data_IF_157699576790
#
_entry.id   IF_157699576790
#
_cell.length_a   1.000
_cell.length_b   1.000
_cell.length_c   1.000
_cell.angle_alpha   90.00
_cell.angle_beta   90.00
_cell.angle_gamma   90.00
#
_symmetry.space_group_name_H-M   'P 1'
#
loop_
_entity.id
_entity.type
_entity.pdbx_description
1 polymer ?
#
# COMPACT_ATOMS: atom_id res chain seq x y z
N UNK A 1 -34.67 15.07 -15.27
CA UNK A 1 -33.42 14.52 -15.14
C UNK A 1 -33.91 13.17 -14.80
N UNK A 2 -33.65 11.68 -14.99
CA UNK A 2 -33.36 10.62 -13.79
C UNK A 2 -32.69 10.78 -13.05
N UNK A 3 -32.37 11.17 -11.96
CA UNK A 3 -30.89 10.86 -11.35
C UNK A 3 -30.66 8.99 -10.65
N UNK A 4 -29.53 9.28 -11.80
CA UNK A 4 -28.89 7.70 -11.16
C UNK A 4 -28.48 7.46 -10.43
N UNK A 5 -28.58 6.40 -9.69
CA UNK A 5 -28.70 5.44 -8.27
C UNK A 5 -26.54 5.08 -8.62
N UNK A 6 -25.72 5.23 -7.17
CA UNK A 6 -24.13 4.65 -7.54
C UNK A 6 -24.66 2.97 -7.75
N UNK A 7 -23.66 2.62 -8.09
CA UNK A 7 -23.84 0.78 -8.20
C UNK A 7 -22.93 0.96 -6.88
N UNK A 8 -23.57 -0.64 -6.13
CA UNK A 8 -23.69 -0.77 -4.57
C UNK A 8 -21.94 -1.38 -4.80
N UNK A 9 -21.03 -0.98 -3.87
CA UNK A 9 -19.67 -1.96 -3.11
C UNK A 9 -20.37 -3.48 -4.04
N UNK A 10 -18.72 -4.02 -4.44
CA UNK A 10 -18.42 -5.06 -4.88
C UNK A 10 -17.51 -5.72 -4.59
N UNK A 11 -17.60 -6.73 -4.15
CA UNK A 11 -16.22 -7.80 -3.42
C UNK A 11 -15.26 -7.93 -4.23
N UNK A 12 -14.15 -7.59 -4.58
CA UNK A 12 -13.18 -7.90 -5.33
C UNK A 12 -13.09 -9.65 -5.97
N UNK A 13 -13.12 -10.00 -6.98
CA UNK A 13 -12.59 -11.26 -7.42
C UNK A 13 -11.12 -12.12 -7.12
N UNK A 14 -11.87 -13.58 -7.93
CA UNK A 14 -10.37 -13.99 -7.69
C UNK A 14 -9.57 -13.62 -8.80
N UNK A 15 -9.41 -13.27 -9.58
CA UNK A 15 -8.72 -12.44 -10.28
C UNK A 15 -8.05 -11.41 -10.28
N UNK A 16 -8.07 -10.72 -8.61
CA UNK A 16 -6.93 -9.55 -8.54
C UNK A 16 -6.46 -10.32 -7.92
N UNK A 17 -5.88 -11.09 -7.13
CA UNK A 17 -4.57 -11.81 -6.79
C UNK A 17 -3.80 -12.43 -8.13
N UNK A 18 -4.93 -12.38 -9.33
CA UNK A 18 -3.86 -12.81 -10.52
C UNK A 18 -3.49 -12.36 -11.50
N UNK A 19 -4.46 -11.46 -11.81
CA UNK A 19 -4.60 -10.23 -13.02
C UNK A 19 -3.59 -8.71 -12.25
N UNK A 20 -3.33 -8.38 -11.16
CA UNK A 20 -2.96 -7.14 -10.76
C UNK A 20 -1.32 -7.42 -10.30
N UNK A 21 -1.35 -8.95 -9.32
CA UNK A 21 0.23 -8.76 -9.28
C UNK A 21 1.35 -8.27 -10.59
N UNK A 22 2.53 -8.10 -10.69
CA UNK A 22 3.46 -7.93 -11.72
C UNK A 22 4.99 -8.25 -10.13
N UNK A 23 6.14 -8.51 -10.93
CA UNK A 23 7.28 -9.08 -10.45
C UNK A 23 7.91 -7.79 -9.81
N UNK A 24 7.34 -6.63 -10.32
CA UNK A 24 7.96 -5.56 -9.44
C UNK A 24 7.41 -4.83 -8.00
N UNK A 25 6.11 -5.22 -7.80
CA UNK A 25 5.15 -4.51 -7.41
C UNK A 25 5.40 -4.84 -5.71
N UNK A 26 6.59 -5.79 -5.36
CA UNK A 26 6.71 -5.86 -4.12
C UNK A 26 7.99 -4.35 -3.52
N UNK A 27 8.57 -4.09 -4.43
CA UNK A 27 9.88 -3.02 -4.46
C UNK A 27 9.45 -1.60 -4.58
N UNK A 28 9.57 -0.93 -3.71
CA UNK A 28 9.17 0.44 -3.56
C UNK A 28 10.34 0.93 -4.24
N UNK A 29 11.96 0.47 -3.82
CA UNK A 29 12.88 0.95 -4.24
C UNK A 29 13.48 -0.46 -4.89
N UNK A 30 14.33 -0.40 -5.59
CA UNK A 30 15.46 -1.45 -6.26
C UNK A 30 15.92 -2.36 -5.26
N UNK A 31 16.12 -3.64 -5.15
CA UNK A 31 16.82 -4.31 -4.41
C UNK A 31 18.57 -3.80 -4.26
N UNK A 32 18.76 -3.91 -3.32
CA UNK A 32 20.12 -3.17 -2.84
C UNK A 32 20.24 -1.94 -2.58
N UNK A 33 19.39 -1.44 -2.52
CA UNK A 33 19.35 0.63 -2.39
C UNK A 33 19.76 0.71 -0.86
N UNK A 34 20.26 1.30 -0.32
CA UNK A 34 20.56 1.66 0.43
C UNK A 34 20.05 2.22 1.85
N UNK A 35 19.82 1.34 3.05
CA UNK A 35 18.88 1.68 3.82
C UNK A 35 17.50 1.14 3.58
N UNK A 36 17.19 0.56 2.52
CA UNK A 36 16.08 -0.50 2.57
C UNK A 36 15.78 -1.40 3.68
N UNK A 37 15.09 -1.89 3.63
CA UNK A 37 14.28 -2.97 4.50
C UNK A 37 13.12 -3.39 4.46
N UNK A 38 12.71 -4.66 4.69
CA UNK A 38 11.43 -5.15 4.49
C UNK A 38 10.21 -4.76 5.59
N UNK A 39 9.53 -4.67 4.84
CA UNK A 39 8.04 -5.06 5.63
C UNK A 39 7.72 -6.00 5.53
N UNK A 40 7.15 -6.85 6.29
CA UNK A 40 6.62 -8.29 6.23
C UNK A 40 5.32 -8.50 7.25
N UNK A 41 4.57 -8.94 7.22
CA UNK A 41 3.24 -9.36 8.08
C UNK A 41 2.64 -10.46 7.11
N UNK A 42 1.39 -11.02 8.03
CA UNK A 42 0.26 -11.94 7.67
C UNK A 42 -0.65 -11.66 8.04
N UNK A 43 -1.98 -11.98 6.82
CA UNK A 43 -3.02 -11.36 6.43
C UNK A 43 -4.07 -12.67 7.27
N UNK A 44 -4.63 -12.01 8.17
CA UNK A 44 -5.30 -13.10 8.77
C UNK A 44 -7.01 -12.64 9.11
N UNK A 45 -7.68 -13.82 8.71
CA UNK A 45 -9.17 -13.42 9.09
C UNK A 45 -9.75 -13.64 10.32
N UNK A 46 -11.10 -13.04 10.61
CA UNK A 46 -11.44 -12.88 11.93
C UNK A 46 -11.34 -14.44 12.85
N UNK A 47 -11.23 -15.46 11.83
CA UNK A 47 -10.91 -16.32 13.09
C UNK A 47 -9.50 -16.73 13.26
N UNK A 48 -8.91 -16.05 12.74
CA UNK A 48 -7.01 -16.33 12.85
C UNK A 48 -6.19 -17.04 11.55
N UNK A 49 -7.25 -17.43 11.05
CA UNK A 49 -6.96 -18.19 9.81
C UNK A 49 -6.08 -17.27 8.82
N UNK A 50 -4.94 -17.89 7.97
CA UNK A 50 -4.17 -16.91 6.69
C UNK A 50 -5.42 -16.54 5.39
N UNK A 51 -5.49 -15.88 5.29
CA UNK A 51 -5.70 -15.00 4.36
C UNK A 51 -4.89 -15.38 2.83
N UNK A 52 -4.92 -16.30 1.85
CA UNK A 52 -3.95 -16.27 0.66
C UNK A 52 -4.22 -15.92 -0.12
N UNK A 53 -5.04 -14.98 -0.36
CA UNK A 53 -5.48 -14.53 -1.85
C UNK A 53 -6.17 -13.01 -1.71
N UNK A 54 -5.40 -12.39 -0.53
CA UNK A 54 -5.29 -10.83 0.15
C UNK A 54 -4.47 -10.21 -0.75
N UNK A 55 -4.41 -9.01 -1.25
CA UNK A 55 -3.70 -8.01 -1.97
C UNK A 55 -3.58 -6.85 -0.92
N UNK A 56 -1.94 -6.80 -0.81
CA UNK A 56 -1.64 -5.31 0.47
C UNK A 56 -1.09 -4.27 -0.68
N UNK A 57 -1.60 -3.40 -0.96
CA UNK A 57 -1.13 -1.75 -1.11
C UNK A 57 -0.69 -1.03 -0.30
N UNK A 58 0.86 -0.40 -0.51
CA UNK A 58 1.47 0.66 0.18
C UNK A 58 1.11 1.70 -0.46
N UNK A 59 1.45 2.92 0.13
CA UNK A 59 1.45 4.08 -0.66
C UNK A 59 2.31 5.62 0.67
N UNK A 60 3.06 5.46 0.41
CA UNK A 60 4.45 6.28 1.66
C UNK A 60 4.96 7.83 0.62
N UNK A 61 5.37 8.72 1.70
CA UNK A 61 6.38 9.58 0.94
C UNK A 61 7.67 8.67 1.14
N UNK A 62 8.60 9.70 -0.09
CA UNK A 62 10.10 9.18 0.84
C UNK A 62 10.94 9.62 1.70
N UNK A 63 12.30 9.44 1.80
CA UNK A 63 12.81 9.61 3.35
C UNK A 63 13.11 11.32 3.70
N UNK A 64 12.80 11.78 2.62
CA UNK A 64 12.72 13.53 2.70
C UNK A 64 11.16 13.90 2.63
N UNK A 65 10.15 13.01 2.77
CA UNK A 65 8.65 13.31 2.94
C UNK A 65 7.90 14.09 2.03
N UNK A 66 8.78 13.74 0.64
CA UNK A 66 8.07 13.83 -1.17
C UNK A 66 7.14 12.62 -1.36
N UNK A 67 6.33 12.92 -2.13
CA UNK A 67 5.59 12.16 -2.81
C UNK A 67 5.94 11.70 -4.21
N UNK A 68 6.10 10.95 -5.16
CA UNK A 68 6.38 10.57 -6.32
C UNK A 68 4.82 10.60 -7.09
N UNK A 69 4.17 12.26 -6.87
CA UNK A 69 3.21 12.35 -7.35
C UNK A 69 2.86 14.01 -7.90
N UNK A 70 2.08 14.03 -9.19
CA UNK A 70 2.65 15.23 -10.17
C UNK A 70 1.75 16.63 -9.24
N UNK A 71 1.09 16.00 -8.33
CA UNK A 71 -0.03 17.48 -7.11
C UNK A 71 1.44 17.60 -6.20
N UNK A 72 2.24 16.43 -5.91
CA UNK A 72 2.98 17.30 -5.12
C UNK A 72 3.66 18.79 -4.69
N UNK A 73 3.79 19.09 -4.39
CA UNK A 73 4.10 21.19 -4.32
C UNK A 73 5.59 21.15 -4.43
N UNK A 74 6.24 20.08 -4.10
CA UNK A 74 8.02 19.79 -4.09
C UNK A 74 8.68 19.02 -5.51
N UNK A 75 7.90 19.27 -6.23
CA UNK A 75 8.10 18.37 -7.31
C UNK A 75 8.36 16.75 -6.90
N UNK A 76 8.74 16.08 -8.43
CA UNK A 76 9.14 14.64 -8.34
C UNK A 76 9.82 14.12 -7.66
N UNK A 77 9.59 12.82 -6.34
CA UNK A 77 10.45 12.40 -5.90
C UNK A 77 11.85 12.29 -6.91
N UNK A 78 12.70 12.12 -6.44
CA UNK A 78 13.78 12.36 -7.36
C UNK A 78 14.55 10.50 -7.21
N UNK A 79 14.76 10.48 -8.16
CA UNK A 79 15.94 8.32 -8.30
C UNK A 79 14.86 7.43 -8.54
N UNK A 80 14.95 6.38 -7.89
CA UNK A 80 14.19 5.06 -8.26
C UNK A 80 13.10 5.12 -7.44
N UNK A 81 13.17 5.95 -6.20
CA UNK A 81 11.70 5.61 -5.28
C UNK A 81 10.64 5.77 -6.12
N UNK A 82 9.16 4.60 -5.93
CA UNK A 82 7.96 4.53 -6.49
C UNK A 82 7.06 5.11 -5.77
N UNK A 83 7.19 5.05 -4.15
CA UNK A 83 5.85 5.38 -3.39
C UNK A 83 5.24 4.60 -3.23
N UNK A 84 4.78 3.68 -3.74
CA UNK A 84 3.56 2.35 -4.08
C UNK A 84 4.28 1.06 -4.01
N UNK A 85 4.24 0.50 -3.47
CA UNK A 85 3.92 -0.94 -3.54
C UNK A 85 2.93 -1.69 -3.34
N UNK A 86 2.89 -2.98 -3.88
CA UNK A 86 1.91 -4.18 -4.20
C UNK A 86 2.45 -5.45 -4.23
N UNK A 87 2.01 -6.13 -3.29
CA UNK A 87 2.38 -7.49 -3.32
C UNK A 87 0.80 -8.43 -2.67
N UNK A 88 0.99 -9.73 -3.09
CA UNK A 88 -0.16 -10.62 -2.88
C UNK A 88 0.10 -11.42 -1.85
N UNK A 89 -0.90 -12.08 -0.97
CA UNK A 89 -0.28 -12.85 -0.36
C UNK A 89 0.32 -14.07 -0.35
N UNK A 90 0.83 -15.14 -0.13
CA UNK A 90 1.33 -16.57 -0.32
C UNK A 90 0.05 -17.10 0.14
N UNK A 91 0.28 -18.50 0.23
CA UNK A 91 -0.44 -19.60 1.07
C UNK A 91 -1.03 -19.70 2.40
N UNK A 92 0.58 -19.09 3.29
CA UNK A 92 0.02 -19.04 4.97
C UNK A 92 -0.13 -17.37 4.93
N UNK A 93 -0.76 -16.76 3.86
CA UNK A 93 -0.81 -15.03 3.99
C UNK A 93 -0.02 -14.31 4.53
N UNK A 94 0.90 -14.55 3.90
CA UNK A 94 2.09 -14.06 4.27
C UNK A 94 2.49 -12.94 3.15
N UNK A 95 2.39 -11.41 3.41
CA UNK A 95 3.52 -10.64 2.21
C UNK A 95 4.71 -9.83 2.99
N UNK A 96 5.09 -9.07 1.98
CA UNK A 96 6.74 -8.27 1.91
C UNK A 96 6.58 -7.26 1.02
N UNK A 97 6.92 -6.31 1.61
CA UNK A 97 7.18 -4.82 0.76
C UNK A 97 8.67 -4.55 0.90
N UNK A 98 9.69 -4.29 0.49
CA UNK A 98 10.57 -3.39 0.11
C UNK A 98 10.60 -2.17 -0.22
N UNK A 99 10.95 -1.37 0.93
CA UNK A 99 10.79 0.08 0.68
C UNK A 99 12.20 0.93 1.92
N UNK A 100 11.90 2.10 2.17
CA UNK A 100 12.97 3.13 2.96
C UNK A 100 11.94 3.63 4.22
N UNK A 101 12.61 4.15 4.78
CA UNK A 101 12.13 4.60 5.80
C UNK A 101 11.14 6.02 5.64
N UNK A 102 9.43 6.09 5.60
CA UNK A 102 9.09 7.43 5.11
C UNK A 102 9.85 8.77 6.07
N UNK A 103 9.98 9.94 5.16
CA UNK A 103 9.71 11.16 6.06
C UNK A 103 8.61 11.52 6.81
N UNK A 104 8.77 12.42 7.52
CA UNK A 104 7.58 13.13 8.15
C UNK A 104 6.75 14.07 6.95
N UNK A 105 5.41 14.44 7.07
CA UNK A 105 4.64 15.09 6.10
C UNK A 105 4.21 16.31 6.66
N UNK A 106 3.44 16.85 6.03
CA UNK A 106 2.65 18.27 6.31
C UNK A 106 1.54 17.54 6.93
N UNK A 107 0.49 18.29 7.87
CA UNK A 107 -0.60 17.90 8.35
C UNK A 107 -1.63 18.90 8.42
N UNK A 108 -2.85 18.47 8.76
CA UNK A 108 -3.73 20.03 8.61
C UNK A 108 -3.09 21.09 9.85
N UNK A 109 -3.49 22.20 9.46
CA UNK A 109 -3.56 23.87 10.82
C UNK A 109 -1.56 23.94 11.12
N UNK A 110 -0.50 23.34 9.61
CA UNK A 110 0.86 23.62 10.12
C UNK A 110 1.26 22.63 11.16
N UNK A 111 0.74 21.11 11.32
CA UNK A 111 0.96 20.35 12.48
C UNK A 111 2.29 19.43 11.17
N UNK A 112 2.41 18.49 12.09
CA UNK A 112 3.20 17.48 11.18
C UNK A 112 2.92 15.52 11.52
N UNK A 113 2.93 14.72 10.88
CA UNK A 113 2.31 14.14 10.38
C UNK A 113 3.45 12.87 11.01
N UNK A 114 3.33 11.44 11.75
CA UNK A 114 4.29 11.26 12.64
C UNK A 114 4.80 10.10 10.97
N UNK A 115 5.76 9.91 11.06
CA UNK A 115 6.19 8.67 9.55
C UNK A 115 5.20 7.62 9.73
N UNK A 116 4.75 7.65 8.69
CA UNK A 116 4.07 6.31 8.18
C UNK A 116 3.86 6.29 6.79
N UNK A 117 3.44 4.50 6.54
CA UNK A 117 3.06 4.11 5.36
C UNK A 117 1.53 4.07 5.39
N UNK A 118 0.54 4.68 4.68
CA UNK A 118 -0.72 3.89 4.37
C UNK A 118 -0.52 2.96 3.94
N UNK A 119 -1.78 1.63 4.32
CA UNK A 119 -1.97 0.18 3.43
C UNK A 119 -3.54 -0.22 3.28
N UNK A 120 -3.45 -0.34 1.99
CA UNK A 120 -4.59 -0.77 1.70
C UNK A 120 -4.81 -2.02 1.13
N UNK A 121 -5.36 -3.41 2.09
CA UNK A 121 -5.92 -4.65 2.13
C UNK A 121 -7.33 -4.86 1.31
N UNK A 122 -6.69 -5.55 0.22
CA UNK A 122 -8.10 -6.22 -0.37
C UNK A 122 -7.60 -7.81 -0.29
N UNK A 123 -9.25 -8.00 -0.27
CA UNK A 123 -10.01 -9.64 -0.23
C UNK A 123 -11.04 -10.21 -0.61
N UNK A 124 -10.96 -11.41 -1.22
CA UNK A 124 -12.27 -11.69 -1.24
C UNK A 124 -13.51 -11.51 -0.12
N UNK A 125 -14.17 -11.30 -0.21
CA UNK A 125 -15.83 -11.52 0.72
C UNK A 125 -15.66 -9.85 1.52
N UNK A 126 -14.86 -9.21 1.09
CA UNK A 126 -14.85 -7.64 1.43
C UNK A 126 -15.51 -6.74 0.69
N UNK A 127 -16.09 -6.32 1.00
CA UNK A 127 -17.40 -5.13 0.20
C UNK A 127 -16.45 -3.54 0.17
N UNK A 128 -15.55 -3.67 0.55
CA UNK A 128 -14.76 -2.35 0.78
C UNK A 128 -13.23 -3.22 1.07
N UNK A 129 -12.19 -2.20 0.99
CA UNK A 129 -10.54 -2.43 1.11
C UNK A 129 -11.03 -1.99 2.78
N UNK A 130 -9.64 -2.74 3.45
CA UNK A 130 -9.28 -2.00 4.65
C UNK A 130 -8.70 -1.07 4.72
N UNK A 131 -8.47 0.06 5.29
CA UNK A 131 -7.85 1.01 5.28
C UNK A 131 -6.95 1.27 6.50
N UNK A 132 -5.70 0.69 6.80
CA UNK A 132 -4.88 1.56 8.17
C UNK A 132 -3.63 1.75 7.57
N UNK A 133 -2.97 2.27 8.98
CA UNK A 133 -1.32 2.54 8.71
C UNK A 133 -0.13 1.64 9.35
N UNK A 134 1.10 1.86 9.20
CA UNK A 134 2.31 1.67 9.95
C UNK A 134 2.96 2.32 10.08
N UNK A 135 3.49 3.06 11.43
CA UNK A 135 3.77 3.83 11.81
C UNK A 135 5.22 3.69 12.85
N UNK A 136 5.93 4.52 12.48
CA UNK A 136 7.38 4.42 12.84
C UNK A 136 7.57 5.14 13.81
#
# INVERSE_FOLDING_TARGET
MTKLLPTPSQTVGPYLSIGLPWPDGPYVVPEGTPGAFWIRGIVRDGNGDPVPDAMIETWQADPDGGFRHPDDPRGEASGEFRGFGRCPTTTDGTYGILTLLPGVVPGEGGTTQARHIDVSVFARGLLNRVVTRIYF
#
